data_IF_416504095592
#
_entry.id   IF_416504095592
#
_cell.length_a   1.000
_cell.length_b   1.000
_cell.length_c   1.000
_cell.angle_alpha   90.00
_cell.angle_beta   90.00
_cell.angle_gamma   90.00
#
_symmetry.space_group_name_H-M   'P 1'
#
loop_
_entity.id
_entity.type
_entity.pdbx_description
1 polymer ?
#
# COMPACT_ATOMS: atom_id res chain seq x y z
N UNK A 1 -2.90 -9.12 10.64
CA UNK A 1 -2.09 -8.94 9.34
C UNK A 1 -0.73 -8.28 9.83
N UNK A 2 0.32 -8.98 8.41
CA UNK A 2 1.50 -9.02 8.50
C UNK A 2 2.26 -8.83 6.85
N UNK A 3 3.29 -8.17 7.02
CA UNK A 3 4.04 -8.51 5.74
C UNK A 3 4.54 -9.33 5.64
N UNK A 4 4.51 -10.17 4.57
CA UNK A 4 4.90 -11.45 4.08
C UNK A 4 6.70 -11.97 3.72
N UNK A 5 6.72 -10.83 3.38
CA UNK A 5 8.17 -11.21 2.16
C UNK A 5 8.95 -9.75 2.49
N UNK A 6 10.22 -10.29 1.71
CA UNK A 6 11.31 -8.55 2.15
C UNK A 6 11.76 -8.12 3.51
N UNK A 7 12.18 -6.83 3.16
CA UNK A 7 13.30 -6.34 4.42
C UNK A 7 12.35 -6.34 6.01
N UNK A 8 10.65 -6.56 5.71
CA UNK A 8 10.21 -6.19 6.79
C UNK A 8 9.35 -7.29 7.15
N UNK A 9 9.60 -8.60 6.52
CA UNK A 9 8.92 -9.56 6.85
C UNK A 9 8.11 -10.22 8.18
N UNK A 10 7.39 -10.57 8.24
CA UNK A 10 6.52 -10.81 9.71
C UNK A 10 6.00 -9.75 10.43
N UNK A 11 6.59 -8.37 10.05
CA UNK A 11 6.04 -7.18 10.59
C UNK A 11 4.26 -7.11 10.84
N UNK A 12 3.93 -6.92 11.80
CA UNK A 12 2.29 -6.37 12.21
C UNK A 12 1.92 -5.18 11.29
N UNK A 13 0.80 -5.46 10.87
CA UNK A 13 0.46 -4.10 10.42
C UNK A 13 -0.89 -4.07 10.67
N UNK A 14 -1.47 -2.45 11.56
CA UNK A 14 -2.98 -2.26 11.98
C UNK A 14 -3.48 -2.15 10.86
N UNK A 15 -4.59 -2.42 11.41
CA UNK A 15 -5.64 -2.66 9.98
C UNK A 15 -7.05 -1.43 10.92
N UNK A 16 -7.48 -1.40 9.92
CA UNK A 16 -8.44 -0.68 9.97
C UNK A 16 -9.95 -1.38 10.49
N UNK A 17 -10.50 -0.69 11.78
CA UNK A 17 -11.69 -1.87 12.29
C UNK A 17 -12.84 -0.70 11.64
N UNK A 18 -14.05 -2.03 11.32
CA UNK A 18 -15.33 -1.15 10.86
C UNK A 18 -15.48 -2.48 9.79
N UNK A 19 -17.27 -2.32 9.61
CA UNK A 19 -17.49 -3.03 9.23
C UNK A 19 -17.57 -2.87 7.03
N UNK A 20 -16.85 -2.08 7.10
CA UNK A 20 -17.16 -1.99 5.84
C UNK A 20 -15.91 -1.90 5.01
N UNK A 21 -15.04 -2.04 6.17
CA UNK A 21 -13.35 -2.50 5.58
C UNK A 21 -12.73 -4.35 5.48
N UNK A 22 -12.84 -4.65 4.40
CA UNK A 22 -12.53 -5.91 3.60
C UNK A 22 -11.23 -6.05 3.30
N UNK A 23 -10.30 -6.25 4.74
CA UNK A 23 -8.54 -6.20 4.62
C UNK A 23 -8.28 -7.67 3.63
N UNK A 24 -7.14 -6.97 2.82
CA UNK A 24 -6.56 -8.44 1.43
C UNK A 24 -5.95 -9.54 2.61
N UNK A 25 -6.46 -10.35 2.01
CA UNK A 25 -6.11 -11.43 3.05
C UNK A 25 -4.82 -12.05 2.40
N UNK A 26 -3.87 -12.86 3.54
CA UNK A 26 -2.15 -13.07 3.16
C UNK A 26 -2.53 -13.71 1.93
N UNK A 27 -3.44 -14.79 1.68
CA UNK A 27 -3.34 -15.54 0.42
C UNK A 27 -3.55 -15.42 -0.71
N UNK A 28 -4.33 -13.99 -0.88
CA UNK A 28 -4.77 -13.36 -2.14
C UNK A 28 -3.52 -11.91 -2.25
N UNK A 29 -2.91 -11.72 -1.36
CA UNK A 29 -1.51 -10.78 -1.54
C UNK A 29 -0.20 -11.26 -1.87
N UNK A 30 -0.29 -12.58 -1.38
CA UNK A 30 0.80 -13.66 -2.02
C UNK A 30 0.53 -14.09 -3.74
N UNK A 31 -1.10 -13.93 -4.29
CA UNK A 31 -0.96 -14.73 -5.19
C UNK A 31 -0.86 -12.93 -6.04
N UNK A 32 -1.15 -12.34 -5.70
CA UNK A 32 -0.87 -11.09 -6.03
C UNK A 32 0.02 -10.59 -6.55
N UNK A 33 1.65 -10.55 -5.49
CA UNK A 33 2.87 -10.55 -5.75
C UNK A 33 3.89 -11.82 -6.54
N UNK A 34 3.04 -12.66 -6.45
CA UNK A 34 3.58 -13.46 -7.13
C UNK A 34 3.49 -13.43 -8.36
N UNK A 35 2.45 -12.81 -8.80
CA UNK A 35 1.72 -12.49 -10.83
C UNK A 35 3.00 -11.23 -11.04
N UNK A 36 2.99 -10.29 -9.84
CA UNK A 36 4.40 -9.24 -10.01
C UNK A 36 5.78 -9.13 -9.61
N UNK A 37 5.88 -10.32 -9.29
CA UNK A 37 7.11 -10.49 -8.20
C UNK A 37 8.95 -10.08 -9.13
N UNK A 38 8.61 -10.20 -10.32
CA UNK A 38 9.97 -9.70 -10.91
C UNK A 38 10.30 -8.07 -11.03
N UNK A 39 8.99 -7.91 -10.96
CA UNK A 39 8.41 -6.18 -11.76
C UNK A 39 8.72 -5.32 -10.42
N UNK A 40 8.53 -5.28 -8.88
CA UNK A 40 8.72 -5.02 -7.98
C UNK A 40 10.08 -4.12 -7.71
N UNK A 41 10.83 -4.69 -7.09
CA UNK A 41 12.25 -4.59 -7.12
C UNK A 41 12.78 -3.34 -7.58
N UNK A 42 12.68 -1.84 -7.24
CA UNK A 42 13.18 -0.69 -7.88
C UNK A 42 12.17 -0.01 -8.62
N UNK A 43 10.91 -0.70 -8.44
CA UNK A 43 9.50 -0.25 -8.90
C UNK A 43 9.25 1.35 -8.25
N UNK A 44 7.77 2.33 -9.19
CA UNK A 44 7.68 3.14 -8.27
C UNK A 44 6.11 2.58 -8.49
N UNK A 45 5.80 2.34 -7.08
CA UNK A 45 4.27 2.21 -6.82
C UNK A 45 3.11 3.02 -6.45
N UNK A 46 1.92 2.99 -7.18
CA UNK A 46 0.95 3.17 -6.80
C UNK A 46 -0.10 2.77 -6.56
N UNK A 47 -0.41 2.57 -5.13
CA UNK A 47 -1.12 2.01 -4.28
C UNK A 47 -2.26 2.86 -3.95
N UNK A 48 -3.82 3.47 -4.73
CA UNK A 48 -4.55 3.94 -5.02
C UNK A 48 -4.97 3.85 -4.24
N UNK A 49 -5.98 2.99 -3.05
CA UNK A 49 -7.17 3.16 -2.45
C UNK A 49 -6.63 2.09 -1.23
N UNK A 50 -5.74 2.72 -0.19
CA UNK A 50 -4.36 2.25 0.42
C UNK A 50 -5.17 1.73 1.82
N UNK A 51 -6.21 1.66 2.39
CA UNK A 51 -6.28 1.74 3.54
C UNK A 51 -5.63 2.01 4.28
N UNK A 52 -5.73 0.54 5.52
CA UNK A 52 -4.13 0.32 6.11
C UNK A 52 -2.40 0.88 5.31
N UNK A 53 -2.62 0.61 3.58
CA UNK A 53 -1.49 0.43 3.27
C UNK A 53 -0.38 -0.57 3.20
N UNK A 54 -1.45 -1.57 2.89
CA UNK A 54 -0.66 -3.11 3.85
C UNK A 54 -0.16 -3.30 1.76
N UNK A 55 -0.62 -3.58 0.97
CA UNK A 55 -0.59 -3.19 -0.33
C UNK A 55 0.96 -2.93 -0.56
N UNK A 56 0.76 -1.73 -0.85
CA UNK A 56 1.99 -0.77 -1.33
C UNK A 56 3.22 -0.77 -0.08
N UNK A 57 3.10 -1.25 1.31
CA UNK A 57 3.90 -2.09 2.27
C UNK A 57 4.43 -2.81 1.76
N UNK A 58 4.02 -4.07 1.36
CA UNK A 58 4.21 -5.00 1.16
C UNK A 58 5.23 -4.93 0.14
N UNK A 59 5.14 -3.74 -1.15
CA UNK A 59 5.83 -4.13 -2.11
C UNK A 59 7.32 -3.03 -1.88
N UNK A 60 6.99 -1.94 -1.02
CA UNK A 60 8.11 -1.65 -0.40
C UNK A 60 9.39 -2.47 0.12
N UNK A 61 8.42 -3.60 1.12
CA UNK A 61 9.35 -4.59 1.58
C UNK A 61 9.91 -5.43 0.72
N UNK A 62 9.83 -5.76 -0.14
CA UNK A 62 10.22 -6.56 -1.25
C UNK A 62 11.21 -5.74 -2.54
N UNK A 63 11.41 -4.17 -1.75
CA UNK A 63 12.17 -3.36 -2.62
C UNK A 63 11.98 -2.74 -4.06
N UNK A 64 10.25 -1.90 -3.18
CA UNK A 64 9.95 -1.22 -4.52
C UNK A 64 10.95 0.15 -4.66
N UNK A 65 11.12 0.68 -4.89
CA UNK A 65 11.86 2.52 -4.49
C UNK A 65 11.20 3.60 -4.19
N UNK A 66 9.81 3.38 -4.53
CA UNK A 66 8.99 4.32 -3.63
C UNK A 66 7.45 3.93 -4.28
N UNK A 67 6.73 3.95 -3.08
CA UNK A 67 5.43 3.69 -2.67
C UNK A 67 4.06 4.95 -2.69
N UNK A 68 3.65 5.38 -3.64
CA UNK A 68 2.84 6.92 -3.31
C UNK A 68 1.15 6.22 -2.67
N UNK A 69 0.63 6.64 -1.53
CA UNK A 69 -0.29 5.76 -0.90
C UNK A 69 -1.05 7.14 -1.04
N UNK A 70 -2.36 6.70 -1.70
CA UNK A 70 -3.68 7.52 -2.00
C UNK A 70 -4.69 7.08 -1.20
N UNK A 71 -5.67 8.04 -0.35
CA UNK A 71 -6.22 7.77 0.85
C UNK A 71 -7.17 8.94 0.59
N UNK A 72 -8.26 8.88 1.02
CA UNK A 72 -8.98 10.03 1.25
C UNK A 72 -9.61 10.09 2.61
N UNK A 73 -9.80 9.00 3.43
CA UNK A 73 -9.89 9.20 4.97
C UNK A 73 -8.99 9.25 5.94
N UNK A 74 -8.94 10.55 6.99
CA UNK A 74 -8.06 11.05 7.56
C UNK A 74 -7.36 9.53 8.69
N UNK A 75 -8.31 8.82 9.28
CA UNK A 75 -8.13 8.12 9.99
C UNK A 75 -7.19 6.84 9.15
N UNK A 76 -7.72 6.28 8.01
CA UNK A 76 -6.50 5.25 7.18
C UNK A 76 -5.41 5.67 6.49
N UNK A 77 -5.39 7.47 6.20
CA UNK A 77 -4.05 8.05 6.26
C UNK A 77 -3.08 7.86 7.54
N UNK A 78 -3.67 7.66 8.59
CA UNK A 78 -2.94 8.07 9.87
C UNK A 78 -2.47 5.92 9.86
N UNK A 79 -3.38 5.65 9.74
CA UNK A 79 -3.01 4.04 9.83
C UNK A 79 -1.52 3.63 8.80
N UNK A 80 -1.92 4.15 7.50
CA UNK A 80 -0.52 4.31 6.50
C UNK A 80 0.62 4.80 7.29
N UNK A 81 0.41 5.71 7.84
CA UNK A 81 1.76 6.54 8.28
C UNK A 81 2.29 5.54 9.41
N UNK A 82 1.65 5.12 10.64
CA UNK A 82 2.07 4.40 11.96
C UNK A 82 2.36 2.86 11.19
N UNK A 83 2.01 2.47 10.12
CA UNK A 83 2.55 1.12 9.16
C UNK A 83 3.58 1.32 8.57
N UNK A 84 3.56 2.52 8.32
CA UNK A 84 5.33 2.59 7.88
C UNK A 84 6.23 3.01 8.45
N UNK A 85 6.10 3.69 9.85
CA UNK A 85 6.86 3.65 11.08
C UNK A 85 7.61 2.64 11.51
N UNK A 86 6.04 1.46 11.85
CA UNK A 86 6.44 0.32 12.44
C UNK A 86 7.03 -0.73 11.37
N UNK A 87 7.40 -0.63 10.57
CA UNK A 87 7.97 -1.33 9.11
C UNK A 87 9.75 -0.29 8.97
N UNK A 88 9.23 0.73 9.23
CA UNK A 88 11.17 1.20 8.82
C UNK A 88 11.21 1.75 7.29
N UNK A 89 9.81 1.51 6.63
CA UNK A 89 10.09 2.27 5.24
C UNK A 89 9.07 3.44 4.86
N UNK A 90 9.28 4.34 5.61
CA UNK A 90 8.90 5.98 5.33
C UNK A 90 9.21 6.86 4.58
N UNK A 91 10.09 5.96 4.69
CA UNK A 91 11.73 7.09 3.98
C UNK A 91 11.45 6.77 2.36
N UNK A 92 10.98 5.78 1.88
CA UNK A 92 10.66 5.13 0.34
C UNK A 92 9.16 5.72 0.37
N UNK A 93 8.34 6.48 1.03
CA UNK A 93 6.81 6.48 0.64
C UNK A 93 6.74 7.80 0.90
N UNK A 94 5.31 7.90 0.37
CA UNK A 94 4.70 9.55 0.07
C UNK A 94 3.23 9.27 0.79
N UNK A 95 2.41 9.92 1.42
CA UNK A 95 1.33 9.50 1.85
C UNK A 95 0.43 10.95 1.48
N UNK A 96 -0.29 10.81 0.28
CA UNK A 96 -1.41 11.51 -0.29
C UNK A 96 -3.02 11.65 0.59
N UNK A 97 -3.15 12.64 0.81
CA UNK A 97 -4.73 12.56 1.35
C UNK A 97 -5.79 13.32 0.09
N UNK A 98 -5.98 12.51 -0.70
CA UNK A 98 -7.10 12.80 -1.60
C UNK A 98 -7.78 11.72 -1.99
N UNK A 99 -8.93 12.27 -2.96
CA UNK A 99 -10.06 10.81 -3.35
C UNK A 99 -9.17 10.58 -4.24
N UNK A 100 -9.34 8.95 -4.86
CA UNK A 100 -8.56 8.22 -5.99
C UNK A 100 -8.77 8.98 -7.18
N UNK A 101 -9.95 9.38 -7.49
CA UNK A 101 -9.89 9.58 -9.06
C UNK A 101 -9.69 10.89 -8.76
N UNK A 102 -9.64 11.80 -8.28
CA UNK A 102 -9.37 13.45 -7.79
C UNK A 102 -7.60 13.30 -8.09
N UNK A 103 -7.34 12.40 -7.31
CA UNK A 103 -5.42 12.03 -7.75
C UNK A 103 -5.66 11.77 -8.90
N UNK A 104 -5.92 11.00 -10.05
CA UNK A 104 -5.52 10.77 -11.35
C UNK A 104 -5.56 11.36 -11.85
N UNK A 105 -7.03 12.46 -11.71
CA UNK A 105 -7.28 13.78 -12.74
C UNK A 105 -6.47 14.71 -12.83
N UNK A 106 -5.05 15.06 -11.39
CA UNK A 106 -4.21 15.54 -11.38
C UNK A 106 -3.05 15.34 -11.38
N UNK A 107 -2.97 13.95 -11.86
CA UNK A 107 -1.40 13.22 -11.34
C UNK A 107 -0.57 13.31 -12.62
N UNK A 108 0.69 13.62 -12.17
CA UNK A 108 1.76 14.24 -13.29
C UNK A 108 2.23 13.16 -13.37
N UNK A 109 2.90 12.18 -12.21
CA UNK A 109 3.99 11.00 -12.16
C UNK A 109 3.43 10.19 -12.82
N UNK A 110 4.41 9.43 -12.72
CA UNK A 110 4.32 7.78 -13.87
C UNK A 110 5.11 6.75 -12.99
N UNK A 111 4.35 5.48 -13.15
CA UNK A 111 4.12 4.64 -11.90
C UNK A 111 4.83 3.69 -13.12
N UNK A 112 5.22 2.53 -12.26
CA UNK A 112 5.90 1.37 -12.78
C UNK A 112 4.67 0.43 -12.27
N UNK A 113 4.24 0.65 -11.23
CA UNK A 113 3.10 -0.52 -10.73
C UNK A 113 2.40 0.19 -10.22
N UNK A 114 0.25 0.02 -10.30
CA UNK A 114 -0.54 0.74 -9.48
C UNK A 114 -1.41 -0.87 -9.42
N UNK A 115 -1.50 -0.28 -7.85
CA UNK A 115 -2.08 -1.96 -7.12
C UNK A 115 -3.70 -0.94 -6.87
N UNK A 116 -4.77 -1.74 -6.97
CA UNK A 116 -5.97 -1.10 -6.88
C UNK A 116 -6.88 -2.07 -6.38
N UNK A 117 -7.14 -1.96 -4.79
CA UNK A 117 -7.88 -2.57 -4.10
C UNK A 117 -8.91 -2.08 -3.55
N UNK A 118 -10.38 -1.08 -4.41
CA UNK A 118 -11.31 -0.21 -3.92
C UNK A 118 -12.06 -1.28 -3.00
N UNK A 119 -12.64 -0.02 -1.94
CA UNK A 119 -13.78 -1.12 -0.85
C UNK A 119 -15.02 -1.16 -1.83
N UNK A 120 -15.48 -2.41 -1.20
CA UNK A 120 -16.58 -2.54 -1.55
C UNK A 120 -17.90 -2.31 -0.90
N UNK A 121 -18.96 -1.56 -1.55
CA UNK A 121 -20.27 -1.74 -0.94
C UNK A 121 -21.43 -2.07 -1.15
#
# INVERSE_FOLDING_TARGET
MRVITGTARGRKLNTLEGRDVRPTTDQVKEAMFSIIQFEVEGAAVLDLFAGSGQLGIEALSRGARLAVFVEQSRKAQEMVRQNLLTTKLAEHSRVTAMDAIAYLQGCRDTFDIALLDPPYH
#
